data_IF_822769339638
#
_entry.id   IF_822769339638
#
_cell.length_a   1.000
_cell.length_b   1.000
_cell.length_c   1.000
_cell.angle_alpha   90.00
_cell.angle_beta   90.00
_cell.angle_gamma   90.00
#
_symmetry.space_group_name_H-M   'P 1'
#
loop_
_entity.id
_entity.type
_entity.pdbx_description
1 polymer ?
#
# COMPACT_ATOMS: atom_id res chain seq x y z
N UNK A 1 6.07 14.82 -1.91
CA UNK A 1 6.30 13.25 -2.68
C UNK A 1 5.59 12.36 -1.63
N UNK A 2 4.36 11.41 -1.91
CA UNK A 2 3.55 11.04 -1.32
C UNK A 2 4.01 10.11 -0.85
N UNK A 3 4.36 9.06 0.27
CA UNK A 3 4.85 7.80 0.44
C UNK A 3 3.78 6.62 0.80
N UNK A 4 3.71 5.87 0.57
CA UNK A 4 2.99 4.14 0.59
C UNK A 4 3.84 3.89 1.41
N UNK A 5 3.63 3.08 2.52
CA UNK A 5 4.13 1.67 3.34
C UNK A 5 3.16 0.64 2.42
N UNK A 6 3.77 -0.83 2.24
CA UNK A 6 2.87 -1.69 1.93
C UNK A 6 3.72 -3.19 2.83
N UNK A 7 2.67 -3.50 3.43
CA UNK A 7 2.83 -4.57 4.85
C UNK A 7 2.51 -6.01 4.27
N UNK A 8 3.21 -6.73 4.23
CA UNK A 8 2.46 -8.17 3.90
C UNK A 8 3.35 -8.93 5.00
N UNK A 9 1.98 -9.55 5.91
CA UNK A 9 2.02 -10.25 6.55
C UNK A 9 2.44 -12.21 6.31
N UNK A 10 2.81 -12.57 5.08
CA UNK A 10 2.66 -13.84 4.24
C UNK A 10 4.09 -14.30 3.80
N UNK A 11 5.05 -13.09 3.76
CA UNK A 11 6.13 -13.00 3.43
C UNK A 11 6.63 -12.07 1.71
N UNK A 12 8.00 -11.80 1.54
CA UNK A 12 8.32 -10.75 0.83
C UNK A 12 7.74 -10.80 -0.66
N UNK A 13 8.22 -11.99 -1.02
CA UNK A 13 7.68 -12.60 -2.35
C UNK A 13 6.72 -12.14 -3.36
N UNK A 14 5.52 -11.89 -2.46
CA UNK A 14 4.11 -11.36 -2.94
C UNK A 14 3.82 -9.85 -3.19
N UNK A 15 5.22 -9.00 -2.34
CA UNK A 15 5.30 -7.80 -2.15
C UNK A 15 5.66 -7.02 -3.16
N UNK A 16 6.99 -7.53 -4.00
CA UNK A 16 7.17 -7.16 -5.61
C UNK A 16 6.44 -6.78 -6.64
N UNK A 17 5.28 -7.76 -6.59
CA UNK A 17 3.84 -7.75 -7.28
C UNK A 17 3.34 -6.61 -7.88
N UNK A 18 2.78 -6.77 -6.04
CA UNK A 18 2.14 -5.40 -5.61
C UNK A 18 2.43 -4.23 -6.19
N UNK A 19 3.84 -4.15 -5.92
CA UNK A 19 4.55 -2.85 -5.99
C UNK A 19 4.83 -2.12 -7.36
N UNK A 20 5.27 -3.44 -7.87
CA UNK A 20 4.85 -3.27 -9.39
C UNK A 20 3.68 -2.39 -10.17
N UNK A 21 2.40 -3.40 -10.03
CA UNK A 21 1.11 -3.04 -9.84
C UNK A 21 1.26 -1.89 -9.59
N UNK A 22 1.23 -1.25 -8.70
CA UNK A 22 1.36 -0.09 -7.87
C UNK A 22 1.95 1.32 -8.39
N UNK A 23 2.86 1.08 -8.73
CA UNK A 23 3.74 2.09 -9.59
C UNK A 23 3.41 2.15 -10.87
N UNK A 24 3.05 1.19 -11.72
CA UNK A 24 2.67 1.50 -13.11
C UNK A 24 1.66 2.04 -13.08
N UNK A 25 0.59 1.90 -12.07
CA UNK A 25 -0.73 2.59 -11.97
C UNK A 25 -0.58 3.91 -11.57
N UNK A 26 0.40 4.37 -10.80
CA UNK A 26 1.27 5.34 -10.33
C UNK A 26 1.63 6.34 -11.45
N UNK A 27 2.56 5.90 -12.20
CA UNK A 27 3.02 6.37 -13.57
C UNK A 27 1.89 6.70 -14.85
N UNK A 28 1.18 5.51 -14.91
CA UNK A 28 -0.13 5.72 -15.70
C UNK A 28 -0.85 7.22 -15.72
N UNK A 29 -0.82 7.05 -14.28
CA UNK A 29 -1.45 8.35 -13.74
C UNK A 29 -0.73 9.80 -13.39
N UNK A 30 0.16 9.38 -13.72
CA UNK A 30 1.35 10.78 -13.50
C UNK A 30 1.66 11.12 -12.01
N UNK A 31 1.63 10.27 -11.02
CA UNK A 31 1.60 10.84 -9.54
C UNK A 31 2.26 10.23 -8.69
N UNK A 32 3.74 10.99 -8.36
CA UNK A 32 4.93 10.75 -8.04
C UNK A 32 4.34 10.53 -6.71
N UNK A 33 4.85 8.84 -6.34
CA UNK A 33 4.80 8.30 -4.75
C UNK A 33 5.48 7.15 -4.79
N UNK A 34 6.17 7.27 -3.95
CA UNK A 34 6.98 5.89 -3.39
C UNK A 34 6.85 4.81 -1.97
N UNK A 35 6.89 3.79 -3.23
CA UNK A 35 5.89 2.65 -2.20
C UNK A 35 7.44 1.67 -1.96
N UNK A 36 7.02 1.64 -0.48
CA UNK A 36 7.77 1.61 0.95
C UNK A 36 7.23 0.21 1.12
N UNK A 37 8.48 -0.93 0.69
CA UNK A 37 7.65 -2.76 1.57
C UNK A 37 8.33 -2.68 2.85
N UNK A 38 7.38 -2.86 4.02
CA UNK A 38 8.02 -3.23 5.10
C UNK A 38 7.31 -4.74 5.87
N UNK A 39 7.58 -4.82 6.83
CA UNK A 39 7.38 -5.92 7.70
C UNK A 39 5.91 -5.69 8.38
N UNK A 40 4.90 -5.80 8.75
CA UNK A 40 3.68 -5.59 9.84
C UNK A 40 4.36 -5.29 11.03
N UNK A 41 5.46 -5.92 11.41
CA UNK A 41 5.91 -5.31 12.71
C UNK A 41 6.46 -3.99 12.41
N UNK A 42 6.88 -2.95 11.40
CA UNK A 42 7.80 -2.21 11.76
C UNK A 42 6.20 -0.99 10.95
N UNK A 43 5.48 -1.82 10.82
CA UNK A 43 4.62 -0.58 10.58
C UNK A 43 4.36 0.57 10.83
N UNK A 44 4.34 0.15 11.82
CA UNK A 44 3.69 1.46 13.39
C UNK A 44 5.08 2.09 13.34
N UNK A 45 6.15 2.19 12.83
CA UNK A 45 7.24 2.72 13.09
C UNK A 45 7.45 3.92 11.93
N UNK A 46 6.92 3.11 10.74
CA UNK A 46 6.53 3.74 9.62
C UNK A 46 5.31 4.88 9.36
N UNK A 47 4.45 4.18 10.21
CA UNK A 47 3.15 4.82 10.30
C UNK A 47 3.44 7.01 9.78
N UNK A 48 4.57 6.98 11.04
CA UNK A 48 4.58 8.55 11.24
C UNK A 48 5.34 9.52 10.14
N UNK A 49 5.94 8.26 9.04
CA UNK A 49 7.05 8.48 7.90
C UNK A 49 6.26 8.82 6.65
N UNK A 50 5.10 7.90 6.51
CA UNK A 50 4.19 7.81 5.07
C UNK A 50 3.02 8.20 5.44
N UNK A 51 2.48 8.69 4.27
CA UNK A 51 0.81 9.13 3.57
C UNK A 51 -0.12 8.18 3.96
N UNK A 52 -0.21 7.03 3.37
CA UNK A 52 -0.71 5.40 3.06
C UNK A 52 -0.25 4.69 3.72
N UNK A 53 -1.02 3.54 4.50
CA UNK A 53 -0.51 2.39 4.49
C UNK A 53 -1.58 1.47 3.70
N UNK A 54 -0.67 0.26 3.49
CA UNK A 54 -1.47 -0.50 2.71
C UNK A 54 -1.07 -1.98 3.60
N UNK A 55 -2.32 -2.52 3.99
CA UNK A 55 -2.04 -3.79 4.93
C UNK A 55 -2.63 -5.15 4.56
N UNK A 56 -2.03 -6.33 4.52
CA UNK A 56 -2.86 -7.53 4.20
C UNK A 56 -3.17 -8.27 5.66
N UNK A 57 -3.20 -7.46 6.72
CA UNK A 57 -3.48 -8.16 7.76
C UNK A 57 -4.17 -7.35 8.52
N UNK A 58 -4.94 -7.21 9.89
CA UNK A 58 -5.71 -6.86 10.68
C UNK A 58 -4.80 -5.65 11.33
N UNK A 59 -4.96 -4.70 10.31
CA UNK A 59 -4.01 -3.36 11.13
C UNK A 59 -4.79 -2.07 10.98
N UNK A 60 -4.71 -1.37 12.34
CA UNK A 60 -5.34 -0.10 11.88
C UNK A 60 -4.17 1.19 12.92
N UNK A 61 -4.15 2.46 11.92
CA UNK A 61 -3.72 3.06 12.51
C UNK A 61 -4.79 4.37 12.57
N UNK A 62 -4.52 4.97 13.45
CA UNK A 62 -5.58 6.33 14.07
C UNK A 62 -5.02 7.49 13.07
N UNK A 63 -3.15 7.59 12.84
CA UNK A 63 -2.99 9.21 12.13
C UNK A 63 -2.91 8.83 10.55
N UNK A 64 -3.12 7.42 9.73
CA UNK A 64 -2.92 7.42 8.74
C UNK A 64 -3.61 6.61 8.40
N UNK A 65 -4.35 7.13 7.01
CA UNK A 65 -5.39 6.13 6.14
C UNK A 65 -4.61 4.65 6.09
N UNK A 66 -5.66 3.82 6.34
CA UNK A 66 -5.00 2.11 6.34
C UNK A 66 -5.78 1.81 5.35
N UNK A 67 -5.67 1.06 4.60
CA UNK A 67 -6.14 0.37 3.27
C UNK A 67 -5.75 -1.19 4.08
N UNK A 68 -7.16 -2.06 3.78
CA UNK A 68 -6.81 -3.28 3.87
C UNK A 68 -6.88 -4.07 2.55
N UNK A 69 -5.69 -4.37 1.98
CA UNK A 69 -5.34 -5.53 1.17
C UNK A 69 -5.59 -6.74 1.39
N UNK A 70 -6.61 -6.97 1.44
CA UNK A 70 -6.97 -8.26 1.80
C UNK A 70 -6.88 -8.85 0.51
N UNK A 71 -7.86 -8.81 -0.55
CA UNK A 71 -7.73 -8.66 -1.53
C UNK A 71 -6.12 -9.05 -2.81
N UNK A 72 -4.93 -8.42 -2.02
CA UNK A 72 -3.67 -9.03 -2.47
C UNK A 72 -3.54 -10.49 -2.08
N UNK A 73 -4.45 -10.74 -1.32
CA UNK A 73 -4.39 -12.10 -0.20
C UNK A 73 -4.89 -13.20 -1.66
N UNK A 74 -6.28 -12.99 -1.33
CA UNK A 74 -7.42 -13.72 -2.53
C UNK A 74 -7.31 -13.36 -3.54
N UNK A 75 -6.07 -12.83 -4.12
CA UNK A 75 -6.38 -12.64 -5.77
C UNK A 75 -7.35 -11.65 -6.40
N UNK A 76 -8.58 -11.22 -5.50
CA UNK A 76 -9.90 -10.80 -6.32
C UNK A 76 -9.79 -9.31 -6.00
N UNK A 77 -9.78 -8.39 -6.00
CA UNK A 77 -10.05 -6.97 -6.17
C UNK A 77 -8.52 -5.97 -5.62
N UNK A 78 -7.53 -6.82 -6.10
CA UNK A 78 -6.37 -5.79 -6.19
C UNK A 78 -6.63 -4.38 -6.67
N UNK A 79 -6.82 -4.59 -8.12
CA UNK A 79 -7.37 -3.72 -8.92
C UNK A 79 -7.87 -2.61 -8.09
N UNK A 80 -9.00 -2.48 -6.99
CA UNK A 80 -9.60 -1.71 -6.68
C UNK A 80 -8.93 -1.42 -5.49
N UNK A 81 -8.45 -2.10 -4.89
CA UNK A 81 -7.41 -1.49 -3.96
C UNK A 81 -6.22 -0.04 -4.51
N UNK A 82 -5.78 -1.14 -5.56
CA UNK A 82 -4.99 -0.04 -5.90
C UNK A 82 -5.57 1.47 -6.81
N UNK A 83 -6.97 1.24 -7.35
CA UNK A 83 -7.77 2.51 -7.62
C UNK A 83 -8.13 3.00 -6.38
N UNK A 84 -8.42 3.36 -5.40
CA UNK A 84 -8.66 3.69 -3.84
C UNK A 84 -7.35 4.39 -3.34
N UNK A 85 -6.02 3.50 -3.85
CA UNK A 85 -4.84 4.15 -3.65
C UNK A 85 -4.54 5.42 -4.46
N UNK A 86 -4.64 5.14 -5.54
CA UNK A 86 -4.71 6.50 -6.51
C UNK A 86 -5.60 7.65 -6.29
N UNK A 87 -7.04 7.34 -6.29
CA UNK A 87 -7.80 7.83 -5.47
C UNK A 87 -7.50 9.09 -4.27
N UNK A 88 -7.18 8.27 -3.44
CA UNK A 88 -6.46 9.18 -2.10
C UNK A 88 -5.54 9.70 -2.54
N UNK A 89 -4.48 9.54 -3.59
CA UNK A 89 -3.37 10.52 -3.70
C UNK A 89 -3.13 10.94 -4.70
N UNK A 90 -4.80 11.46 -5.44
CA UNK A 90 -5.12 12.31 -6.35
C UNK A 90 -5.44 13.20 -6.38
N UNK A 91 -6.29 13.23 -4.33
CA UNK A 91 -6.80 13.79 -3.89
C UNK A 91 -5.88 14.92 -3.34
#
# INVERSE_FOLDING_TARGET
MKKIAVACGTGIATSTVVTMKIKEALEKNNIKADVIQCKVAEIGQYEDNVDLIVTTTSYESKKVPVIRAISFLTGIGMESDIEKIIEILKK
#
